data_IF_760232563163
#
_entry.id   IF_760232563163
#
_cell.length_a   1.000
_cell.length_b   1.000
_cell.length_c   1.000
_cell.angle_alpha   90.00
_cell.angle_beta   90.00
_cell.angle_gamma   90.00
#
_symmetry.space_group_name_H-M   'P 1'
#
loop_
_entity.id
_entity.type
_entity.pdbx_description
1 polymer ?
#
# COMPACT_ATOMS: atom_id res chain seq x y z
N UNK A 1 -13.62 18.94 2.76
CA UNK A 1 -13.34 18.75 1.75
C UNK A 1 -13.21 17.52 1.45
N UNK A 2 -14.18 16.58 0.75
CA UNK A 2 -13.35 14.46 0.02
C UNK A 2 -12.54 15.00 -0.40
N UNK A 3 -11.45 14.39 0.11
CA UNK A 3 -9.66 13.83 -0.49
C UNK A 3 -10.48 13.58 -1.89
N UNK A 4 -9.68 13.69 -3.17
CA UNK A 4 -9.46 13.42 -4.18
C UNK A 4 -8.56 12.39 -4.06
N UNK A 5 -8.96 10.86 -4.70
CA UNK A 5 -7.94 10.14 -4.90
C UNK A 5 -6.70 10.77 -5.74
N UNK A 6 -5.70 10.44 -5.24
CA UNK A 6 -4.26 10.51 -6.29
C UNK A 6 -3.12 9.68 -5.64
N UNK A 7 -2.09 9.57 -6.16
CA UNK A 7 -1.08 8.59 -6.34
C UNK A 7 -0.38 9.28 -4.77
N UNK A 8 0.05 8.50 -3.68
CA UNK A 8 0.67 8.59 -2.56
C UNK A 8 -0.50 8.97 -1.90
N UNK A 9 -1.69 8.72 -1.85
CA UNK A 9 -2.99 8.22 -0.73
C UNK A 9 -3.21 7.35 -0.49
N UNK A 10 -3.85 7.40 0.80
CA UNK A 10 -4.25 6.12 1.47
C UNK A 10 -5.77 5.80 1.02
N UNK A 11 -6.76 4.43 0.48
CA UNK A 11 -7.97 3.89 0.82
C UNK A 11 -7.94 3.50 2.09
N UNK A 12 -8.51 3.70 2.80
CA UNK A 12 -8.92 3.07 3.82
C UNK A 12 -10.16 2.04 3.71
N UNK A 13 -10.32 1.46 3.82
CA UNK A 13 -11.93 0.34 3.82
C UNK A 13 -12.66 0.56 4.92
N UNK A 14 -13.72 1.36 4.65
CA UNK A 14 -14.64 1.89 5.78
C UNK A 14 -15.54 0.40 6.04
N UNK A 15 -16.24 -0.01 7.55
CA UNK A 15 -16.81 -0.83 8.23
C UNK A 15 -17.59 -1.51 7.45
N UNK A 16 -18.29 -0.79 6.65
CA UNK A 16 -19.25 -1.56 5.30
C UNK A 16 -18.73 -2.54 4.28
N UNK A 17 -17.38 -2.20 4.55
CA UNK A 17 -17.00 -2.95 2.60
C UNK A 17 -16.47 -4.32 3.35
N UNK A 18 -17.79 -5.37 3.34
CA UNK A 18 -17.47 -6.53 3.32
C UNK A 18 -17.09 -7.48 2.27
N UNK A 19 -16.02 -6.90 1.19
CA UNK A 19 -15.14 -7.86 0.11
C UNK A 19 -14.63 -8.04 0.59
N UNK A 20 -14.28 -9.56 0.27
CA UNK A 20 -12.73 -10.32 1.48
C UNK A 20 -11.86 -9.78 1.12
N UNK A 21 -10.95 -9.52 -0.07
CA UNK A 21 -10.37 -9.08 -0.62
C UNK A 21 -9.76 -7.70 -0.56
N UNK A 22 -10.52 -6.55 0.33
CA UNK A 22 -10.77 -5.55 0.71
C UNK A 22 -10.94 -5.23 2.49
N UNK A 23 -12.22 -6.12 2.83
CA UNK A 23 -12.18 -5.95 4.28
C UNK A 23 -11.36 -5.48 5.02
N UNK A 24 -11.15 -4.46 5.48
CA UNK A 24 -10.23 -3.78 6.83
C UNK A 24 -8.71 -3.63 6.26
N UNK A 25 -8.41 -3.12 4.61
CA UNK A 25 -7.46 -2.38 4.37
C UNK A 25 -7.66 -1.87 4.42
N UNK A 26 -5.55 -1.32 4.31
CA UNK A 26 -5.15 -0.08 3.63
C UNK A 26 -4.51 -0.52 2.53
N UNK A 27 -4.94 0.29 1.45
CA UNK A 27 -4.22 0.20 -0.01
C UNK A 27 -3.44 1.72 -0.35
N UNK A 28 -2.51 1.63 -0.62
CA UNK A 28 -2.01 2.97 -1.23
C UNK A 28 -2.20 2.92 -2.71
N UNK A 29 -2.12 3.95 -3.09
CA UNK A 29 -2.42 4.68 -4.25
C UNK A 29 -1.49 4.74 -5.19
N UNK A 30 -0.85 3.61 -6.05
CA UNK A 30 0.88 3.96 -6.91
C UNK A 30 0.24 4.87 -8.24
N UNK A 31 -0.66 4.67 -8.80
CA UNK A 31 -0.90 5.56 -9.82
C UNK A 31 -1.99 5.50 -10.23
N UNK A 32 -2.53 7.18 -10.79
CA UNK A 32 -4.44 7.46 -10.70
C UNK A 32 -3.97 8.24 -11.58
N UNK A 33 -5.23 7.78 -12.38
CA UNK A 33 -5.45 8.54 -13.86
C UNK A 33 -6.61 8.48 -14.27
N UNK A 34 -7.35 9.61 -13.76
CA UNK A 34 -9.27 9.44 -14.31
C UNK A 34 -9.52 9.53 -15.49
N UNK A 35 -9.10 9.23 -16.35
CA UNK A 35 -9.37 8.18 -17.61
C UNK A 35 -8.99 7.11 -17.99
N UNK A 36 -8.14 6.96 -17.01
CA UNK A 36 -7.33 5.45 -17.45
C UNK A 36 -7.54 3.96 -16.42
N UNK A 37 -7.88 4.67 -15.01
CA UNK A 37 -7.90 3.82 -13.93
C UNK A 37 -7.05 4.36 -12.92
N UNK A 38 -7.24 3.68 -11.64
CA UNK A 38 -5.86 3.57 -10.53
C UNK A 38 -5.81 2.13 -10.46
N UNK A 39 -4.16 2.42 -9.80
CA UNK A 39 -3.24 1.12 -9.22
C UNK A 39 -3.18 1.43 -7.88
N UNK A 40 -3.56 0.15 -7.25
CA UNK A 40 -2.88 0.48 -5.48
C UNK A 40 -2.38 -1.09 -5.11
N UNK A 41 -2.04 -0.49 -4.10
CA UNK A 41 -1.07 -1.78 -3.38
C UNK A 41 -1.66 -2.12 -2.20
N UNK A 42 -2.73 -3.17 -1.54
CA UNK A 42 -2.76 -3.26 0.04
C UNK A 42 -1.51 -3.72 0.73
N UNK A 43 -1.65 -2.73 1.81
CA UNK A 43 -0.18 -2.72 2.57
C UNK A 43 -0.26 -3.77 3.81
N UNK A 44 -1.57 -4.11 4.69
CA UNK A 44 -1.76 -4.65 6.03
C UNK A 44 -1.90 -6.71 6.01
N UNK A 45 -1.57 -6.83 4.48
CA UNK A 45 -2.02 -8.50 4.50
C UNK A 45 -0.65 -9.10 4.32
N UNK A 46 0.42 -9.41 5.41
CA UNK A 46 1.08 -10.04 5.03
C UNK A 46 0.90 -11.65 4.63
N UNK A 47 1.52 -12.28 4.21
CA UNK A 47 1.73 -13.95 4.01
C UNK A 47 2.76 -14.41 4.86
N UNK A 48 2.40 -16.04 4.77
CA UNK A 48 3.52 -16.51 5.36
C UNK A 48 4.85 -16.94 4.27
N UNK A 49 4.96 -16.41 3.21
CA UNK A 49 5.86 -16.75 2.28
C UNK A 49 6.98 -15.97 2.82
N UNK A 50 8.51 -16.63 2.80
CA UNK A 50 9.62 -15.50 3.04
C UNK A 50 9.83 -14.44 1.77
N UNK A 51 10.35 -13.72 1.62
CA UNK A 51 10.39 -12.52 0.10
C UNK A 51 11.97 -13.91 -0.12
N UNK A 52 12.58 -14.24 0.53
CA UNK A 52 14.06 -15.39 0.00
C UNK A 52 13.43 -16.68 -1.07
N UNK A 53 12.11 -16.78 -0.52
CA UNK A 53 11.69 -18.65 -0.77
C UNK A 53 11.17 -17.73 -2.45
N UNK A 54 10.95 -16.81 -2.44
CA UNK A 54 10.63 -16.68 -4.44
C UNK A 54 11.35 -15.09 -4.89
N UNK A 55 12.44 -14.70 -4.19
CA UNK A 55 13.15 -13.20 -4.47
C UNK A 55 14.37 -13.04 -3.40
N UNK A 56 15.10 -14.63 -3.82
CA UNK A 56 16.18 -14.90 -2.89
C UNK A 56 17.30 -13.63 -3.29
N UNK A 57 17.28 -12.67 -4.57
CA UNK A 57 18.61 -11.36 -4.25
C UNK A 57 17.95 -10.78 -4.08
N UNK A 58 16.95 -10.58 -3.10
CA UNK A 58 15.84 -9.29 -2.35
C UNK A 58 16.07 -9.62 -1.30
N UNK A 59 16.41 -10.62 -0.85
CA UNK A 59 16.43 -11.19 0.63
C UNK A 59 17.21 -10.06 1.80
N UNK A 60 18.10 -9.47 1.89
CA UNK A 60 18.77 -8.74 2.44
C UNK A 60 18.26 -7.58 2.90
N UNK A 61 17.50 -6.69 1.33
CA UNK A 61 16.78 -5.38 1.11
C UNK A 61 15.12 -5.91 2.12
N UNK A 62 14.65 -6.86 2.25
CA UNK A 62 13.16 -6.74 2.81
C UNK A 62 13.22 -6.35 3.92
N UNK A 63 12.16 -5.53 4.22
CA UNK A 63 11.99 -4.88 5.76
C UNK A 63 10.87 -5.64 6.35
N UNK A 64 11.45 -5.81 7.58
CA UNK A 64 10.83 -6.67 8.62
C UNK A 64 8.96 -6.33 8.68
N UNK A 65 8.18 -7.57 8.99
CA UNK A 65 8.58 -8.88 8.55
C UNK A 65 8.89 -9.02 6.91
N UNK A 66 9.63 -10.13 7.07
CA UNK A 66 10.33 -9.88 5.59
C UNK A 66 9.69 -11.34 4.48
N UNK A 67 8.78 -11.23 4.73
CA UNK A 67 7.45 -12.04 4.12
C UNK A 67 6.95 -11.26 2.49
N UNK A 68 6.67 -12.31 1.72
CA UNK A 68 5.49 -11.42 0.65
C UNK A 68 4.11 -10.75 0.99
N UNK A 69 3.69 -9.54 0.85
CA UNK A 69 2.23 -9.24 1.24
C UNK A 69 1.21 -9.69 -0.14
N UNK A 70 -0.13 -9.87 0.06
CA UNK A 70 -0.66 -9.68 -0.54
C UNK A 70 -1.25 -8.29 -1.27
N UNK A 71 -0.96 -7.73 -2.18
CA UNK A 71 -1.00 -6.38 -2.50
C UNK A 71 -2.44 -6.37 -3.53
N UNK A 72 -2.73 -7.21 -3.67
CA UNK A 72 -4.14 -7.54 -4.26
C UNK A 72 -4.95 -8.52 -5.03
N UNK A 73 -5.94 -8.56 -5.92
CA UNK A 73 -7.06 -9.47 -6.71
C UNK A 73 -5.96 -9.79 -8.14
N UNK A 74 -5.22 -8.88 -8.31
CA UNK A 74 -5.15 -8.98 -9.54
C UNK A 74 -3.41 -9.15 -9.65
N UNK A 75 -3.37 -10.13 -10.61
CA UNK A 75 -2.04 -10.66 -11.41
C UNK A 75 -1.78 -11.48 -9.84
N UNK A 76 -1.75 -11.80 -9.15
CA UNK A 76 -1.59 -12.83 -7.89
C UNK A 76 -0.23 -13.31 -7.99
N UNK A 77 0.16 -13.76 -9.35
CA UNK A 77 1.16 -14.57 -9.15
C UNK A 77 2.37 -13.40 -10.01
N UNK A 78 2.09 -12.32 -10.30
CA UNK A 78 3.45 -10.74 -10.12
C UNK A 78 3.70 -10.44 -9.28
N UNK A 79 5.11 -10.20 -9.00
CA UNK A 79 5.46 -9.33 -8.28
C UNK A 79 5.62 -7.90 -8.53
N UNK A 80 5.73 -7.21 -6.91
CA UNK A 80 5.43 -5.73 -6.91
C UNK A 80 6.08 -5.45 -5.81
N UNK A 81 7.50 -4.39 -6.11
CA UNK A 81 7.77 -4.01 -4.51
C UNK A 81 7.62 -2.16 -4.66
N UNK A 82 7.53 -1.60 -3.50
CA UNK A 82 7.76 -0.84 -3.20
C UNK A 82 9.38 -0.18 -1.93
N UNK A 83 10.21 0.49 -2.50
CA UNK A 83 11.13 0.82 -1.40
C UNK A 83 11.43 2.84 -1.40
N UNK A 84 12.02 2.56 -0.01
CA UNK A 84 12.43 4.27 0.44
C UNK A 84 13.49 4.51 0.14
N UNK A 85 14.02 5.68 -0.54
CA UNK A 85 14.92 5.89 -1.20
C UNK A 85 15.44 7.41 -0.54
N UNK A 86 15.76 7.45 0.79
CA UNK A 86 15.80 8.73 1.04
C UNK A 86 16.45 9.85 0.62
N UNK A 87 17.90 9.33 -0.24
CA UNK A 87 18.36 10.69 -0.53
C UNK A 87 18.22 11.43 -1.78
N UNK A 88 18.69 12.01 -2.53
CA UNK A 88 18.17 12.52 -3.69
C UNK A 88 18.36 12.26 -5.24
N UNK A 89 19.22 11.31 -4.72
CA UNK A 89 19.88 10.24 -6.06
C UNK A 89 18.21 9.64 -6.56
N UNK A 90 18.02 9.06 -7.55
CA UNK A 90 17.59 7.70 -8.66
C UNK A 90 17.89 6.86 -8.70
N UNK A 91 18.39 6.00 -7.85
CA UNK A 91 19.30 4.51 -8.42
C UNK A 91 18.30 4.07 -9.73
N UNK A 92 18.56 3.68 -10.44
CA UNK A 92 18.76 2.56 -11.52
C UNK A 92 18.07 1.81 -11.17
N UNK A 93 16.70 1.47 -11.77
CA UNK A 93 15.98 0.20 -11.60
C UNK A 93 14.83 0.59 -10.23
N UNK A 94 14.70 1.89 -9.63
CA UNK A 94 13.88 2.74 -8.89
C UNK A 94 13.19 3.61 -9.76
N UNK A 95 11.61 3.89 -9.26
CA UNK A 95 11.01 4.87 -10.20
C UNK A 95 10.06 5.71 -9.24
N UNK A 96 10.04 6.73 -8.39
CA UNK A 96 9.59 7.55 -7.73
C UNK A 96 7.94 7.73 -7.81
N UNK A 97 6.65 7.50 -7.03
CA UNK A 97 5.81 7.83 -7.22
C UNK A 97 5.13 9.12 -7.30
N UNK A 98 4.51 9.56 -8.32
CA UNK A 98 4.18 10.62 -9.15
C UNK A 98 2.78 11.15 -7.79
N UNK A 99 3.85 11.40 -6.84
CA UNK A 99 3.18 11.80 -5.86
C UNK A 99 3.33 13.10 -4.90
N UNK A 100 2.74 13.95 -3.90
CA UNK A 100 2.94 14.65 -3.55
C UNK A 100 4.12 15.00 -2.60
N UNK A 101 5.31 16.22 -2.81
CA UNK A 101 6.49 15.97 -2.15
C UNK A 101 7.00 14.65 -0.61
N UNK A 102 5.79 15.10 0.09
CA UNK A 102 5.75 14.16 1.42
C UNK A 102 6.16 12.35 1.55
N UNK A 103 5.59 12.26 -0.06
CA UNK A 103 6.03 11.18 -0.56
C UNK A 103 6.64 10.57 -1.55
N UNK A 104 7.43 11.91 -2.23
CA UNK A 104 8.26 11.49 -3.57
C UNK A 104 9.69 10.39 -3.43
N UNK A 105 10.13 9.92 -2.14
CA UNK A 105 11.20 9.16 -2.03
C UNK A 105 10.33 7.60 -1.83
N UNK A 106 9.13 7.87 -1.97
CA UNK A 106 8.83 6.43 -2.14
C UNK A 106 8.37 6.22 -3.43
N UNK A 107 9.25 4.85 -4.34
CA UNK A 107 8.36 4.33 -5.37
C UNK A 107 8.65 3.32 -5.56
N UNK A 108 8.34 2.55 -6.70
CA UNK A 108 8.66 1.30 -7.70
C UNK A 108 9.75 0.70 -7.87
N UNK A 109 9.99 -0.35 -7.61
CA UNK A 109 11.34 -1.44 -7.75
C UNK A 109 10.98 -1.96 -8.78
N UNK A 110 11.80 -1.89 -9.82
CA UNK A 110 12.16 -3.12 -10.86
C UNK A 110 13.04 -4.36 -9.87
N UNK A 111 12.14 -5.29 -10.47
CA UNK A 111 12.44 -6.69 -9.71
C UNK A 111 13.56 -7.27 -10.33
N UNK A 112 13.58 -6.94 -11.99
CA UNK A 112 14.03 -7.65 -12.75
C UNK A 112 15.77 -7.00 -12.58
N UNK A 113 15.86 -5.68 -11.87
CA UNK A 113 17.27 -4.90 -12.49
C UNK A 113 17.98 -5.66 -10.68
N UNK A 114 19.19 -5.79 -11.24
CA UNK A 114 20.38 -6.32 -9.99
C UNK A 114 20.34 -5.25 -8.71
N UNK A 115 19.38 -6.41 -7.79
CA UNK A 115 19.79 -5.88 -6.07
C UNK A 115 21.04 -5.20 -6.03
N UNK A 116 21.91 -5.69 -6.48
CA UNK A 116 23.29 -4.47 -6.06
C UNK A 116 23.50 -2.85 -6.78
N UNK A 117 22.71 -2.63 -7.43
CA UNK A 117 22.54 -1.08 -8.54
C UNK A 117 21.45 -0.40 -7.47
N UNK A 118 20.38 -0.98 -6.49
CA UNK A 118 20.04 0.02 -5.54
C UNK A 118 19.88 -0.24 -3.84
N UNK A 119 20.97 -1.70 -3.49
CA UNK A 119 20.87 -1.62 -2.04
C UNK A 119 21.36 -0.66 -1.50
N UNK A 120 22.83 0.06 -1.61
CA UNK A 120 22.98 1.43 -1.24
C UNK A 120 22.28 2.63 -0.45
N UNK A 121 21.22 2.34 -1.71
CA UNK A 121 20.01 3.61 -1.57
C UNK A 121 18.65 3.64 -1.21
N UNK A 122 18.50 1.81 -0.89
CA UNK A 122 16.96 2.10 -0.45
C UNK A 122 17.10 1.80 1.20
N UNK A 123 16.45 2.34 1.97
CA UNK A 123 16.45 2.38 3.21
C UNK A 123 15.49 1.48 3.73
N UNK A 124 14.22 0.74 2.76
CA UNK A 124 13.13 -0.40 3.03
C UNK A 124 12.71 -0.40 2.33
N UNK A 125 12.09 -1.99 1.85
CA UNK A 125 11.77 -2.46 0.87
C UNK A 125 10.51 -3.48 1.22
N UNK A 126 9.98 -3.48 0.39
CA UNK A 126 8.75 -4.30 0.63
C UNK A 126 8.10 -5.08 -0.65
N UNK A 127 8.18 -6.37 -1.09
CA UNK A 127 7.54 -7.19 -1.32
C UNK A 127 6.02 -7.40 -1.50
N UNK A 128 5.15 -7.39 -3.12
CA UNK A 128 4.02 -7.64 -2.53
C UNK A 128 3.65 -8.85 -3.96
N UNK A 129 2.77 -9.50 -3.39
CA UNK A 129 1.71 -10.64 -4.67
C UNK A 129 1.10 -10.03 -5.57
N UNK A 130 0.55 -9.38 -6.74
CA UNK A 130 -0.59 -8.87 -7.02
C UNK A 130 -0.76 -7.55 -6.61
N UNK A 131 -1.35 -6.98 -6.95
CA UNK A 131 -1.94 -5.15 -7.01
C UNK A 131 -3.64 -5.47 -6.63
N UNK A 132 -4.55 -3.76 -6.62
CA UNK A 132 -5.28 -3.76 -6.43
C UNK A 132 -5.59 -2.27 -7.36
N UNK A 133 -6.86 -2.74 -8.53
CA UNK A 133 -6.92 -2.18 -10.09
C UNK A 133 -8.69 -1.62 -9.68
N UNK A 134 -8.86 -0.58 -10.23
CA UNK A 134 -10.21 0.66 -10.38
C UNK A 134 -9.84 0.89 -12.55
N UNK A 135 -11.08 0.34 -12.71
CA UNK A 135 -11.38 1.23 -14.28
C UNK A 135 -11.27 2.43 -13.73
N UNK A 136 -11.72 3.55 -15.04
CA UNK A 136 -12.02 4.75 -15.11
C UNK A 136 -13.10 5.31 -14.23
N UNK A 137 -13.22 5.83 -13.33
CA UNK A 137 -14.44 6.61 -12.52
C UNK A 137 -14.77 5.65 -11.78
N UNK A 138 -14.15 3.79 -11.63
CA UNK A 138 -14.81 2.86 -10.83
C UNK A 138 -14.67 3.80 -9.04
N UNK A 139 -13.07 3.73 -8.55
CA UNK A 139 -13.05 4.32 -7.50
C UNK A 139 -13.87 5.52 -6.82
N UNK A 140 -13.62 6.54 -8.01
CA UNK A 140 -14.45 7.45 -7.51
C UNK A 140 -16.01 7.10 -7.23
N UNK A 141 -16.64 6.25 -7.95
CA UNK A 141 -17.70 5.62 -7.83
C UNK A 141 -17.63 4.67 -6.34
N UNK A 142 -16.84 3.69 -5.97
CA UNK A 142 -16.66 3.02 -4.60
C UNK A 142 -16.51 4.18 -3.73
N UNK A 143 -16.10 5.56 -3.64
CA UNK A 143 -16.29 6.87 -2.81
C UNK A 143 -17.45 6.87 -2.43
N UNK A 144 -17.65 7.00 -3.55
CA UNK A 144 -19.65 8.08 -3.30
C UNK A 144 -20.33 7.21 -2.89
N UNK A 145 -20.09 5.85 -3.26
CA UNK A 145 -20.94 4.33 -2.17
C UNK A 145 -20.31 4.29 -0.69
N UNK A 146 -19.27 5.03 0.10
CA UNK A 146 -19.06 5.18 0.74
C UNK A 146 -17.60 3.81 1.37
N UNK A 147 -17.57 3.05 0.40
CA UNK A 147 -16.14 1.71 0.48
C UNK A 147 -15.48 2.50 1.30
N UNK A 148 -14.58 3.36 0.71
CA UNK A 148 -13.45 3.99 1.17
C UNK A 148 -13.27 4.92 1.40
N UNK A 149 -12.55 5.55 2.86
CA UNK A 149 -11.77 6.76 3.19
C UNK A 149 -10.64 7.54 2.33
N UNK A 150 -10.68 8.44 2.09
CA UNK A 150 -9.25 8.60 1.12
C UNK A 150 -8.66 9.29 2.32
N UNK A 151 -7.30 9.13 2.54
CA UNK A 151 -6.51 9.84 3.57
C UNK A 151 -4.93 10.36 3.26
N UNK A 152 -4.64 11.36 4.40
CA UNK A 152 -3.25 11.29 3.72
C UNK A 152 -2.21 9.79 4.32
N UNK A 153 -1.16 9.25 3.63
CA UNK A 153 0.38 8.60 3.29
C UNK A 153 0.88 9.66 4.46
N UNK A 154 1.82 8.36 5.22
CA UNK A 154 3.41 8.56 5.96
C UNK A 154 3.89 7.61 5.09
N UNK A 155 5.31 7.92 4.71
CA UNK A 155 6.28 6.80 4.80
C UNK A 155 6.20 5.59 5.18
N UNK A 156 5.68 5.71 6.25
CA UNK A 156 6.28 4.46 7.41
C UNK A 156 4.98 3.77 7.46
N UNK A 157 3.85 3.84 6.39
CA UNK A 157 2.71 3.22 6.17
C UNK A 157 3.02 2.24 5.60
N UNK A 158 3.87 1.80 4.40
CA UNK A 158 4.25 0.93 3.65
C UNK A 158 4.94 0.15 4.02
N UNK A 159 6.08 0.46 5.20
CA UNK A 159 7.25 -0.77 5.53
C UNK A 159 6.72 -0.25 7.35
N UNK A 160 5.48 -0.28 7.58
CA UNK A 160 4.80 -1.02 9.21
C UNK A 160 5.10 -1.96 9.61
N UNK A 161 5.76 -2.36 10.95
CA UNK A 161 6.63 -3.29 11.52
C UNK A 161 5.59 -4.55 11.99
N UNK A 162 3.94 -4.19 12.42
CA UNK A 162 3.02 -4.56 12.65
C UNK A 162 1.34 -4.23 11.57
N UNK A 163 1.41 -5.04 10.50
CA UNK A 163 0.56 -4.41 9.62
C UNK A 163 -0.40 -4.95 10.06
N UNK A 164 -0.79 -6.00 10.66
CA UNK A 164 -2.35 -6.11 10.80
C UNK A 164 -2.43 -5.23 11.90
N UNK A 165 -1.89 -4.13 12.10
CA UNK A 165 -2.36 -2.85 13.46
C UNK A 165 -2.60 -1.74 12.24
N UNK A 166 -2.36 -1.95 11.10
CA UNK A 166 -1.84 -0.79 10.24
C UNK A 166 -3.48 0.08 10.14
N UNK A 167 -4.51 -0.69 9.76
CA UNK A 167 -5.97 -0.17 9.47
C UNK A 167 -6.21 0.72 10.78
N UNK A 168 -6.35 0.60 11.80
CA UNK A 168 -6.84 1.49 12.94
C UNK A 168 -5.99 2.02 12.86
N UNK A 169 -4.50 2.53 12.96
CA UNK A 169 -3.58 3.46 13.10
C UNK A 169 -3.67 4.52 12.23
N UNK A 170 -4.32 4.30 10.81
CA UNK A 170 -4.62 5.01 9.82
C UNK A 170 -5.15 5.42 10.50
N UNK A 171 -6.60 5.00 10.75
CA UNK A 171 -7.59 5.87 10.87
C UNK A 171 -7.83 6.84 12.66
N UNK A 172 -6.95 6.31 13.40
CA UNK A 172 -6.76 6.70 15.02
C UNK A 172 -6.01 8.66 14.13
N UNK A 173 -5.37 8.15 13.78
CA UNK A 173 -4.05 9.31 13.34
C UNK A 173 -5.16 10.24 12.89
N UNK A 174 -6.09 10.53 12.09
CA UNK A 174 -6.33 10.88 11.33
C UNK A 174 -7.38 11.71 12.01
N UNK A 175 -7.89 11.28 13.70
CA UNK A 175 -8.88 12.22 14.38
C UNK A 175 -10.20 12.29 14.12
N UNK A 176 -10.89 12.60 15.32
CA UNK A 176 -12.56 13.24 14.57
C UNK A 176 -13.24 11.88 14.51
N UNK A 177 -14.04 12.20 13.56
CA UNK A 177 -14.98 10.58 13.55
C UNK A 177 -14.12 9.27 12.79
N UNK A 178 -13.05 9.78 12.15
CA UNK A 178 -12.10 8.29 11.90
C UNK A 178 -11.67 7.76 12.78
N UNK A 179 -11.17 8.56 13.93
CA UNK A 179 -10.72 7.86 15.44
C UNK A 179 -11.71 6.91 15.81
N UNK A 180 -13.21 7.26 15.64
CA UNK A 180 -14.01 6.19 16.36
C UNK A 180 -14.34 5.47 15.64
N UNK A 181 -14.49 5.30 14.29
CA UNK A 181 -14.31 3.99 13.24
C UNK A 181 -13.25 3.36 13.52
N UNK A 182 -12.28 3.81 14.06
CA UNK A 182 -10.71 2.56 14.48
C UNK A 182 -11.45 1.51 15.90
N UNK A 183 -12.05 2.00 16.38
CA UNK A 183 -12.42 1.21 17.39
C UNK A 183 -13.83 0.31 17.01
N UNK A 184 -14.39 -0.32 15.64
CA UNK A 184 -15.26 -1.17 15.15
C UNK A 184 -14.61 -2.18 15.35
N UNK A 185 -15.40 -3.83 15.90
CA UNK A 185 -14.99 -4.76 15.72
C UNK A 185 -14.77 -5.21 14.62
N UNK A 186 -14.00 -6.35 14.71
CA UNK A 186 -13.93 -7.41 13.82
C UNK A 186 -15.00 -7.82 13.35
N UNK A 187 -15.55 -8.36 14.03
CA UNK A 187 -17.00 -9.02 13.75
C UNK A 187 -18.05 -8.07 14.54
N UNK A 188 -18.95 -7.29 13.90
CA UNK A 188 -20.35 -6.56 14.44
C UNK A 188 -20.89 -7.57 14.86
N UNK A 189 -21.21 -8.71 14.97
CA UNK A 189 -22.07 -10.13 15.24
C UNK A 189 -21.43 -10.59 16.77
N UNK A 190 -20.42 -9.85 17.33
CA UNK A 190 -19.75 -10.61 18.76
C UNK A 190 -20.18 -9.71 19.71
N UNK A 191 -21.19 -8.56 19.93
CA UNK A 191 -21.51 -7.74 20.56
C UNK A 191 -22.88 -8.66 21.45
#
# INVERSE_FOLDING_TARGET
MPSEAQAGRLLVATPVLGDPNFRRTVVLIVEHESQQGTLGVVLNRPTKVPVGQVLEPWTELATDPSVVFNGGPVAPNSALALALVPGTDEPVGWHPLDAAPAMARLGLVDLDAPPGLLGAAIASLRVYAGYAGWGAGQLQAEIDEGAWYVVSAELSDAFCAEPERLWPAVLRRQGGELAYVATYPDDPGLN
#
